data_IF_474476454579
#
_entry.id   IF_474476454579
#
_cell.length_a   1.000
_cell.length_b   1.000
_cell.length_c   1.000
_cell.angle_alpha   90.00
_cell.angle_beta   90.00
_cell.angle_gamma   90.00
#
_symmetry.space_group_name_H-M   'P 1'
#
loop_
_entity.id
_entity.type
_entity.pdbx_description
1 polymer ?
#
# COMPACT_ATOMS: atom_id res chain seq x y z
N UNK A 1 0.93 11.62 -31.08
CA UNK A 1 -0.23 10.93 -29.96
C UNK A 1 -0.13 10.64 -28.60
N UNK A 2 -0.47 11.12 -27.60
CA UNK A 2 0.09 10.47 -26.64
C UNK A 2 -0.69 9.12 -26.43
N UNK A 3 -0.15 8.18 -26.06
CA UNK A 3 -0.84 6.63 -25.70
C UNK A 3 -1.85 7.20 -24.58
N UNK A 4 -2.91 6.58 -25.01
CA UNK A 4 -4.50 6.33 -24.05
C UNK A 4 -4.17 5.56 -22.99
N UNK A 5 -3.15 4.39 -23.02
CA UNK A 5 -2.77 3.30 -21.80
C UNK A 5 -1.47 3.62 -21.69
N UNK A 6 -1.40 3.06 -20.51
CA UNK A 6 -0.15 2.69 -20.11
C UNK A 6 0.01 1.18 -19.69
N UNK A 7 0.45 0.43 -20.35
CA UNK A 7 0.74 -0.81 -20.69
C UNK A 7 1.62 -1.57 -19.16
N UNK A 8 1.62 -1.65 -18.25
CA UNK A 8 2.07 -2.45 -17.32
C UNK A 8 2.38 -3.64 -17.43
N UNK A 9 4.02 -3.97 -17.49
CA UNK A 9 4.43 -5.45 -17.50
C UNK A 9 4.34 -5.81 -15.95
N UNK A 10 3.55 -7.39 -15.89
CA UNK A 10 3.57 -8.29 -14.98
C UNK A 10 4.39 -9.53 -15.10
N UNK A 11 5.04 -9.63 -13.80
CA UNK A 11 5.07 -8.97 -12.85
C UNK A 11 5.99 -7.95 -12.24
N UNK A 12 5.49 -7.09 -11.79
CA UNK A 12 6.20 -5.69 -11.31
C UNK A 12 6.11 -5.25 -10.27
N UNK A 13 7.22 -4.64 -9.69
CA UNK A 13 7.62 -3.85 -8.56
C UNK A 13 6.56 -2.47 -8.47
N UNK A 14 5.44 -2.64 -7.49
CA UNK A 14 4.44 -1.68 -7.20
C UNK A 14 4.58 -1.23 -5.47
N UNK A 15 3.94 0.06 -5.78
CA UNK A 15 4.33 0.65 -4.53
C UNK A 15 3.07 1.18 -4.02
N UNK A 16 2.69 0.82 -2.59
CA UNK A 16 1.37 1.27 -1.75
C UNK A 16 2.51 2.24 -0.58
N UNK A 17 1.18 3.51 -0.57
CA UNK A 17 1.05 4.42 0.51
C UNK A 17 0.66 4.42 1.49
N UNK A 18 0.52 3.91 2.77
CA UNK A 18 -0.90 3.92 3.64
C UNK A 18 -0.61 4.47 4.58
N UNK A 19 -1.40 5.33 4.92
CA UNK A 19 -1.57 6.37 6.05
C UNK A 19 -2.75 5.91 6.83
N UNK A 20 -2.42 5.98 8.47
CA UNK A 20 -3.47 5.63 9.20
C UNK A 20 -2.61 6.41 10.47
N UNK A 21 -3.59 6.44 12.02
CA UNK A 21 -2.99 7.00 12.97
C UNK A 21 -1.96 6.15 14.04
N UNK A 22 -1.80 5.25 13.61
CA UNK A 22 -1.05 4.41 15.00
C UNK A 22 -0.34 2.88 14.17
N UNK A 23 0.78 3.23 14.22
CA UNK A 23 2.23 2.43 13.49
C UNK A 23 2.07 1.15 13.31
N UNK A 24 1.48 0.42 14.74
CA UNK A 24 1.51 -1.20 15.19
C UNK A 24 0.34 -1.31 14.36
N UNK A 25 -0.83 -0.78 14.64
CA UNK A 25 -1.93 -1.16 14.27
C UNK A 25 -1.80 -1.11 12.67
N UNK A 26 -1.65 0.09 11.80
CA UNK A 26 -1.19 0.11 10.47
C UNK A 26 -0.59 -0.97 9.95
N UNK A 27 0.66 -1.58 10.97
CA UNK A 27 1.56 -2.75 10.44
C UNK A 27 0.72 -3.93 10.33
N UNK A 28 0.42 -4.17 11.71
CA UNK A 28 -1.05 -5.40 11.73
C UNK A 28 -2.07 -5.21 10.62
N UNK A 29 -2.59 -4.77 10.43
CA UNK A 29 -3.39 -4.08 8.99
C UNK A 29 -2.95 -4.70 7.90
N UNK A 30 -1.51 -4.09 7.21
CA UNK A 30 -1.08 -4.65 6.19
C UNK A 30 -0.32 -6.07 6.81
N UNK A 31 -0.46 -6.78 7.85
CA UNK A 31 -0.24 -8.37 7.68
C UNK A 31 -1.57 -8.87 7.39
N UNK A 32 -2.76 -8.27 7.66
CA UNK A 32 -4.04 -9.11 7.70
C UNK A 32 -4.61 -8.93 5.98
N UNK A 33 -3.44 -8.18 5.40
CA UNK A 33 -4.04 -8.11 3.97
C UNK A 33 -2.97 -8.74 2.93
N UNK A 34 -1.54 -8.95 3.23
CA UNK A 34 -0.57 -9.56 2.42
C UNK A 34 0.33 -10.07 3.45
N UNK A 35 1.35 -11.09 2.91
CA UNK A 35 2.18 -11.36 3.91
C UNK A 35 3.46 -10.71 3.81
N UNK A 36 3.63 -10.13 4.94
CA UNK A 36 4.77 -9.18 5.32
C UNK A 36 6.01 -9.59 4.76
N UNK A 37 6.11 -10.84 4.64
CA UNK A 37 7.81 -11.42 3.76
C UNK A 37 7.71 -11.09 2.57
N UNK A 38 6.72 -10.44 1.76
CA UNK A 38 6.77 -10.09 0.11
C UNK A 38 6.85 -8.68 0.37
N UNK A 39 7.31 -7.98 1.08
CA UNK A 39 6.82 -6.74 1.55
C UNK A 39 8.17 -6.14 1.96
N UNK A 40 8.51 -5.20 1.39
CA UNK A 40 9.73 -3.95 1.90
C UNK A 40 8.85 -2.49 2.29
N UNK A 41 9.07 -2.51 4.18
CA UNK A 41 7.96 -1.90 4.52
C UNK A 41 9.01 -0.83 5.73
N UNK A 42 8.82 0.87 4.70
CA UNK A 42 9.47 1.68 5.31
C UNK A 42 8.35 2.99 6.11
N UNK A 43 9.05 3.55 6.81
CA UNK A 43 8.43 4.78 7.42
C UNK A 43 8.38 5.74 6.21
N UNK A 44 7.41 6.09 6.25
CA UNK A 44 7.14 7.54 5.49
C UNK A 44 6.95 8.90 6.36
N UNK A 45 6.46 9.63 5.86
CA UNK A 45 5.88 10.68 6.81
C UNK A 45 5.06 10.77 7.93
N UNK A 46 5.60 11.37 8.88
CA UNK A 46 4.29 12.14 9.87
C UNK A 46 4.01 13.26 9.81
N UNK A 47 2.85 12.95 10.09
CA UNK A 47 2.09 14.57 9.59
C UNK A 47 2.42 15.76 11.02
N UNK A 48 2.42 16.88 10.19
CA UNK A 48 2.28 18.15 11.50
C UNK A 48 1.62 17.66 12.77
N UNK A 49 2.22 17.83 13.75
CA UNK A 49 1.21 17.35 14.92
C UNK A 49 0.89 16.14 15.66
N UNK A 50 1.84 15.15 14.70
CA UNK A 50 1.32 14.03 14.97
C UNK A 50 0.62 12.71 14.76
N UNK A 51 -0.58 13.23 14.30
CA UNK A 51 -2.24 12.76 14.08
C UNK A 51 -1.83 11.51 13.15
N UNK A 52 -0.70 11.67 12.15
CA UNK A 52 -1.16 10.60 10.71
C UNK A 52 0.25 10.00 10.49
N UNK A 53 0.59 9.05 10.32
CA UNK A 53 1.82 9.00 9.86
C UNK A 53 1.46 8.07 8.49
N UNK A 54 2.49 7.70 7.76
CA UNK A 54 2.50 6.75 6.53
C UNK A 54 3.35 5.49 6.58
N UNK A 55 3.35 4.54 5.91
CA UNK A 55 4.27 3.31 5.46
C UNK A 55 3.99 3.07 4.03
N UNK A 56 5.66 2.79 3.49
CA UNK A 56 5.78 2.89 2.45
C UNK A 56 5.97 1.39 2.13
N UNK A 57 5.08 0.71 1.72
CA UNK A 57 5.19 -0.56 1.29
C UNK A 57 5.34 -0.64 -0.22
N UNK A 58 6.94 -1.57 -0.35
CA UNK A 58 7.23 -2.40 -1.77
C UNK A 58 6.43 -3.24 -1.86
N UNK A 59 6.12 -4.05 -3.19
CA UNK A 59 5.90 -5.07 -3.24
C UNK A 59 5.97 -5.48 -4.91
N UNK A 60 6.47 -7.09 -5.08
CA UNK A 60 5.80 -7.52 -6.65
C UNK A 60 4.79 -8.06 -6.59
N UNK A 61 3.75 -7.29 -7.32
CA UNK A 61 2.49 -8.19 -7.69
C UNK A 61 2.33 -8.66 -9.69
N UNK A 62 1.70 -10.04 -9.29
CA UNK A 62 2.03 -10.93 -10.26
C UNK A 62 0.47 -10.42 -11.69
N UNK A 63 -0.23 -9.37 -11.17
CA UNK A 63 -1.46 -9.38 -12.22
C UNK A 63 -2.19 -7.70 -11.50
N UNK A 64 -2.38 -7.11 -12.47
CA UNK A 64 -3.85 -6.48 -12.46
C UNK A 64 -4.70 -6.34 -11.83
N UNK A 65 -4.97 -7.37 -11.74
CA UNK A 65 -6.30 -8.03 -10.77
C UNK A 65 -5.76 -8.16 -9.35
N UNK A 66 -4.44 -8.32 -9.09
CA UNK A 66 -3.46 -8.53 -7.73
C UNK A 66 -3.52 -7.33 -7.23
N UNK A 67 -3.16 -6.24 -8.38
CA UNK A 67 -2.80 -4.68 -7.71
C UNK A 67 -4.10 -4.66 -6.95
N UNK A 68 -5.16 -4.21 -8.17
CA UNK A 68 -6.47 -3.88 -7.94
C UNK A 68 -6.76 -4.03 -6.60
N UNK A 69 -7.07 -6.01 -5.92
CA UNK A 69 -7.74 -6.41 -5.16
C UNK A 69 -6.55 -6.18 -4.06
N UNK A 70 -5.54 -6.08 -3.87
CA UNK A 70 -4.89 -5.69 -3.02
C UNK A 70 -5.12 -4.25 -2.22
N UNK A 71 -5.51 -2.95 -3.18
CA UNK A 71 -5.40 -1.65 -3.32
C UNK A 71 -7.04 -2.14 -2.40
N UNK A 72 -8.24 -2.77 -2.62
CA UNK A 72 -9.10 -2.63 -2.47
C UNK A 72 -9.13 -2.81 -0.95
N UNK A 73 -8.76 -4.08 -0.82
CA UNK A 73 -8.39 -4.85 0.64
C UNK A 73 -7.79 -4.06 1.75
N UNK A 74 -6.75 -3.34 0.79
CA UNK A 74 -6.17 -2.21 2.08
C UNK A 74 -6.75 -1.26 2.24
N UNK A 75 -7.51 -0.39 1.28
CA UNK A 75 -8.54 0.59 1.77
C UNK A 75 -9.37 0.38 2.58
N UNK A 76 -9.94 -0.80 2.52
CA UNK A 76 -11.77 -1.34 3.49
C UNK A 76 -11.08 -1.79 4.76
N UNK A 77 -9.77 -1.87 5.07
CA UNK A 77 -8.87 -1.91 6.54
C UNK A 77 -9.72 -0.91 7.38
N UNK A 78 -10.43 -0.95 8.59
CA UNK A 78 -10.84 -0.04 9.37
C UNK A 78 -9.46 0.89 9.90
N UNK A 79 -8.51 0.42 10.11
CA UNK A 79 -7.03 0.69 10.55
C UNK A 79 -5.81 1.64 9.63
N UNK A 80 -6.60 1.62 8.14
CA UNK A 80 -5.95 2.27 7.11
C UNK A 80 -6.73 3.41 6.71
N UNK A 81 -7.01 4.37 6.84
CA UNK A 81 -7.45 6.01 6.34
C UNK A 81 -7.41 6.27 5.27
N UNK A 82 -6.16 5.89 4.38
CA UNK A 82 -6.27 6.06 3.07
C UNK A 82 -4.97 5.13 2.55
N UNK A 83 -5.08 4.67 1.11
CA UNK A 83 -3.97 3.92 0.24
C UNK A 83 -4.03 4.66 -0.71
N UNK A 84 -2.19 5.17 -1.41
CA UNK A 84 -1.59 5.95 -2.18
C UNK A 84 -1.75 5.24 -3.45
#
# INVERSE_FOLDING_TARGET
>A
MAPEHLEIEYPCLWQYRLIGEDEDRLRAALAECVDPARCTISRGHVSKGGHYLSLVVDLTVDSEEERLWLYQRLAAHPHIRMVL
#
